data_IF_356673434259
#
_entry.id   IF_356673434259
#
_cell.length_a   1.000
_cell.length_b   1.000
_cell.length_c   1.000
_cell.angle_alpha   90.00
_cell.angle_beta   90.00
_cell.angle_gamma   90.00
#
_symmetry.space_group_name_H-M   'P 1'
#
loop_
_entity.id
_entity.type
_entity.pdbx_description
1 polymer ?
#
# COMPACT_ATOMS: atom_id res chain seq x y z
N UNK A 1 2.32 33.85 20.89
CA UNK A 1 1.48 32.53 20.22
C UNK A 1 1.78 31.36 21.20
N UNK A 2 0.53 30.85 21.49
CA UNK A 2 0.27 29.44 22.28
C UNK A 2 0.77 28.41 21.86
N UNK A 3 0.95 27.70 22.50
CA UNK A 3 1.80 26.18 22.41
C UNK A 3 1.35 25.60 21.45
N UNK A 4 -0.51 25.47 21.58
CA UNK A 4 -0.96 24.74 20.70
C UNK A 4 -1.32 25.37 19.04
N UNK A 5 -1.32 26.76 19.12
CA UNK A 5 -1.03 27.18 17.33
C UNK A 5 0.06 26.49 16.61
N UNK A 6 1.24 26.89 18.03
CA UNK A 6 2.14 26.40 16.71
C UNK A 6 2.73 24.70 16.32
N UNK A 7 2.18 24.01 17.48
CA UNK A 7 1.97 22.50 16.96
C UNK A 7 1.01 22.45 15.72
N UNK A 8 -0.38 22.90 15.95
CA UNK A 8 -0.91 23.47 14.77
C UNK A 8 -0.56 23.72 13.28
N UNK A 9 0.22 24.70 13.50
CA UNK A 9 0.98 25.23 12.19
C UNK A 9 1.98 24.63 11.59
N UNK A 10 2.52 24.32 12.93
CA UNK A 10 3.77 23.11 12.50
C UNK A 10 3.77 21.51 11.67
N UNK A 11 2.46 21.24 12.53
CA UNK A 11 1.72 19.75 11.73
C UNK A 11 1.13 20.33 10.63
N UNK A 12 0.55 21.41 10.28
CA UNK A 12 0.22 21.35 9.14
C UNK A 12 0.99 22.02 7.69
N UNK A 13 1.91 22.52 8.02
CA UNK A 13 2.73 22.60 7.41
C UNK A 13 3.35 21.20 6.76
N UNK A 14 4.29 20.63 7.83
CA UNK A 14 4.41 19.41 7.35
C UNK A 14 3.02 17.67 6.30
N UNK A 15 2.16 18.41 6.67
CA UNK A 15 1.31 17.81 5.94
C UNK A 15 0.89 18.20 4.53
N UNK A 16 1.48 19.23 4.35
CA UNK A 16 1.47 19.98 2.91
C UNK A 16 2.68 19.81 2.27
N UNK A 17 3.68 19.97 3.18
CA UNK A 17 5.18 19.12 2.27
C UNK A 17 5.12 18.05 1.85
N UNK A 18 4.46 17.20 2.86
CA UNK A 18 3.84 15.18 2.69
C UNK A 18 3.34 15.41 1.38
N UNK A 19 1.83 16.00 1.07
CA UNK A 19 1.00 15.95 -0.11
C UNK A 19 2.17 16.38 -1.48
N UNK A 20 2.63 18.00 -0.96
CA UNK A 20 3.53 17.90 -2.30
C UNK A 20 4.69 16.96 -2.82
N UNK A 21 5.55 16.62 -2.00
CA UNK A 21 6.31 15.56 -2.04
C UNK A 21 5.35 14.19 -3.20
N UNK A 22 4.78 13.70 -2.44
CA UNK A 22 3.54 12.72 -2.94
C UNK A 22 3.55 12.97 -4.50
N UNK A 23 2.72 14.25 -4.59
CA UNK A 23 2.27 14.61 -5.66
C UNK A 23 3.36 14.50 -7.12
N UNK A 24 4.52 15.27 -7.00
CA UNK A 24 5.99 15.07 -7.19
C UNK A 24 6.22 13.65 -7.67
N UNK A 25 6.01 12.57 -6.60
CA UNK A 25 6.86 11.21 -6.94
C UNK A 25 5.45 10.44 -7.72
N UNK A 26 4.16 11.02 -7.66
CA UNK A 26 3.22 10.20 -8.22
C UNK A 26 3.12 10.50 -9.82
N UNK A 27 3.37 11.80 -9.75
CA UNK A 27 3.59 12.66 -11.15
C UNK A 27 4.55 11.87 -12.12
N UNK A 28 5.51 12.15 -11.66
CA UNK A 28 6.52 10.95 -12.35
C UNK A 28 6.28 9.58 -12.63
N UNK A 29 6.11 8.58 -11.57
CA UNK A 29 5.22 7.65 -12.61
C UNK A 29 4.05 7.61 -12.93
N UNK A 30 3.51 8.55 -13.12
CA UNK A 30 2.09 8.62 -14.19
C UNK A 30 3.26 9.18 -15.61
N UNK A 31 3.98 10.08 -16.04
CA UNK A 31 4.35 10.57 -17.08
C UNK A 31 5.41 9.04 -17.56
N UNK A 32 6.31 8.73 -16.37
CA UNK A 32 7.28 7.03 -17.03
C UNK A 32 5.99 6.08 -17.13
N UNK A 33 4.93 5.80 -17.47
CA UNK A 33 4.12 4.72 -17.10
C UNK A 33 4.35 3.61 -18.75
N UNK A 34 5.63 2.98 -18.20
CA UNK A 34 6.17 1.77 -19.06
C UNK A 34 5.43 -0.47 -18.86
N UNK A 35 4.93 0.09 -17.14
CA UNK A 35 4.57 -1.53 -16.79
C UNK A 35 2.84 -1.00 -16.08
N UNK A 36 1.97 -1.10 -16.67
CA UNK A 36 0.90 -1.18 -16.26
C UNK A 36 0.66 -1.51 -15.08
N UNK A 37 0.78 -3.26 -14.49
CA UNK A 37 0.50 -3.69 -13.47
C UNK A 37 1.60 -3.13 -12.59
N UNK A 38 2.72 -3.30 -12.20
CA UNK A 38 3.73 -2.88 -11.11
C UNK A 38 3.49 -1.53 -11.19
N UNK A 39 3.32 -0.62 -12.11
CA UNK A 39 2.70 1.42 -11.90
C UNK A 39 1.81 0.74 -10.92
N UNK A 40 0.54 0.18 -11.10
CA UNK A 40 -0.71 0.78 -10.21
C UNK A 40 -0.65 -0.03 -8.66
N UNK A 41 0.32 -0.96 -8.55
CA UNK A 41 0.87 -1.15 -7.37
C UNK A 41 1.79 -0.31 -6.72
N UNK A 42 2.56 0.52 -7.05
CA UNK A 42 3.66 1.29 -6.92
C UNK A 42 2.17 2.60 -6.62
N UNK A 43 2.10 3.12 -7.34
CA UNK A 43 0.60 3.96 -6.86
C UNK A 43 -0.19 4.09 -5.54
N UNK A 44 -0.40 2.63 -5.02
CA UNK A 44 -1.28 2.24 -4.04
C UNK A 44 -0.20 2.72 -3.10
N UNK A 45 1.16 1.88 -2.81
CA UNK A 45 2.62 2.73 -2.08
C UNK A 45 2.43 3.81 -1.98
N UNK A 46 2.83 4.56 -2.98
CA UNK A 46 3.18 5.88 -2.68
C UNK A 46 2.04 6.75 -2.14
N UNK A 47 0.53 7.03 -1.92
CA UNK A 47 -0.67 7.19 -1.63
C UNK A 47 -0.64 6.48 0.40
N UNK A 48 0.34 6.04 0.57
CA UNK A 48 0.43 5.85 1.83
C UNK A 48 0.67 6.83 2.85
N UNK A 49 1.51 7.86 2.16
CA UNK A 49 2.59 8.83 3.01
C UNK A 49 0.97 9.77 3.24
N UNK A 50 0.59 10.30 2.19
CA UNK A 50 -0.42 11.52 2.74
C UNK A 50 -1.56 10.80 3.41
N UNK A 51 -2.13 9.65 3.25
CA UNK A 51 -2.72 8.69 4.21
C UNK A 51 -2.54 8.95 5.35
N UNK A 52 -1.31 8.57 5.84
CA UNK A 52 -1.01 8.94 7.39
C UNK A 52 -0.65 10.41 8.05
N UNK A 53 -0.19 11.24 7.19
CA UNK A 53 -0.15 12.68 7.02
C UNK A 53 -1.70 13.02 7.42
N UNK A 54 -2.28 12.64 7.06
CA UNK A 54 -4.04 12.87 7.09
C UNK A 54 -4.22 12.68 8.42
N UNK A 55 -4.62 11.49 8.22
CA UNK A 55 -5.08 10.86 9.91
C UNK A 55 -4.16 10.71 10.83
N UNK A 56 -2.84 11.40 10.61
CA UNK A 56 -2.23 11.65 11.89
C UNK A 56 -2.56 13.42 12.64
N UNK A 57 -3.19 13.91 10.93
CA UNK A 57 -3.26 15.20 11.70
C UNK A 57 -4.97 15.67 11.86
N UNK A 58 -5.81 14.78 11.30
CA UNK A 58 -6.90 14.49 11.99
C UNK A 58 -7.31 13.90 13.61
N UNK A 59 -6.17 13.21 13.75
CA UNK A 59 -6.03 12.84 15.13
C UNK A 59 -5.37 13.91 16.28
N UNK A 60 -4.91 14.98 15.93
CA UNK A 60 -3.97 16.26 16.52
C UNK A 60 -5.51 16.58 16.78
N UNK A 61 -6.32 17.14 15.50
CA UNK A 61 -7.54 17.76 15.76
C UNK A 61 -8.85 17.09 16.28
N UNK A 62 -8.94 15.89 16.28
CA UNK A 62 -9.79 15.25 17.67
C UNK A 62 -9.51 14.72 18.40
N UNK A 63 -8.23 14.65 19.37
CA UNK A 63 -7.81 15.38 20.99
C UNK A 63 -8.62 16.65 21.45
N UNK A 64 -9.50 17.18 20.59
CA UNK A 64 -10.17 18.76 20.57
C UNK A 64 -11.71 18.29 20.12
N UNK A 65 -12.42 17.15 19.82
CA UNK A 65 -13.76 16.69 20.21
C UNK A 65 -14.55 15.66 19.48
N UNK A 66 -14.10 14.93 18.83
CA UNK A 66 -14.80 13.50 17.86
C UNK A 66 -13.94 12.24 17.43
N UNK A 67 -13.45 11.55 18.92
CA UNK A 67 -13.30 9.82 19.33
C UNK A 67 -13.93 9.30 18.10
N UNK A 68 -15.22 8.93 18.04
CA UNK A 68 -15.31 7.98 16.95
C UNK A 68 -15.40 7.88 15.49
N UNK A 69 -14.83 9.20 15.53
CA UNK A 69 -14.87 9.68 13.39
C UNK A 69 -13.15 9.37 13.20
N UNK A 70 -11.99 9.20 14.42
CA UNK A 70 -10.76 8.80 14.48
C UNK A 70 -10.85 7.82 14.39
N UNK A 71 -11.26 6.67 15.34
CA UNK A 71 -11.04 5.01 15.16
C UNK A 71 -11.48 4.80 13.83
N UNK A 72 -12.47 5.19 13.38
CA UNK A 72 -13.29 4.77 12.04
C UNK A 72 -12.37 4.77 11.37
N UNK A 73 -11.23 6.25 10.67
CA UNK A 73 -10.51 6.43 9.97
C UNK A 73 -8.73 5.36 10.24
N UNK A 74 -9.39 5.27 11.29
CA UNK A 74 -7.84 4.51 11.91
C UNK A 74 -7.91 3.10 11.65
N UNK A 75 -9.05 2.39 11.78
CA UNK A 75 -9.37 1.14 10.68
C UNK A 75 -9.39 1.27 9.64
N UNK A 76 -9.46 1.86 8.91
CA UNK A 76 -9.32 2.05 7.19
C UNK A 76 -7.71 2.27 6.99
N UNK A 77 -7.19 2.90 7.95
CA UNK A 77 -5.50 3.13 7.72
C UNK A 77 -4.86 1.95 7.92
N UNK A 78 -5.81 0.91 8.90
CA UNK A 78 -4.81 -0.40 9.13
C UNK A 78 -5.12 -1.27 8.26
N UNK A 79 -6.43 -1.31 7.28
CA UNK A 79 -6.84 -1.64 6.15
C UNK A 79 -6.28 -1.99 4.98
N UNK A 80 -6.28 -0.81 4.83
CA UNK A 80 -5.06 0.01 3.63
C UNK A 80 -3.96 -0.66 3.61
N UNK A 81 -3.00 -0.48 4.98
CA UNK A 81 -1.67 -1.06 4.94
C UNK A 81 -1.83 -2.51 4.99
N UNK A 82 -2.39 -3.29 5.19
CA UNK A 82 -2.66 -4.56 4.32
C UNK A 82 -2.64 -4.87 2.91
N UNK A 83 -3.22 -4.01 2.46
CA UNK A 83 -3.53 -3.82 1.15
C UNK A 83 -2.20 -3.66 0.05
N UNK A 84 -1.28 -2.51 1.59
CA UNK A 84 -0.21 -1.73 0.86
C UNK A 84 1.05 -2.75 0.85
N UNK A 85 1.03 -3.78 1.94
CA UNK A 85 2.12 -4.73 1.90
C UNK A 85 1.43 -6.12 0.73
N UNK A 86 0.40 -6.24 0.84
CA UNK A 86 0.41 -7.10 -0.63
C UNK A 86 0.68 -6.92 -1.44
N UNK A 87 0.57 -5.66 -2.51
CA UNK A 87 0.95 -4.88 -3.66
C UNK A 87 2.51 -4.64 -3.32
N UNK A 88 3.37 -4.12 -2.13
CA UNK A 88 4.76 -4.50 -2.03
C UNK A 88 5.27 -5.62 -2.46
N UNK A 89 4.72 -7.07 -1.43
CA UNK A 89 5.07 -8.54 -1.67
C UNK A 89 4.97 -8.63 -3.13
N UNK A 90 3.56 -8.35 -4.02
CA UNK A 90 3.56 -8.67 -5.36
C UNK A 90 4.51 -8.07 -6.08
N UNK A 91 4.74 -7.19 -5.71
CA UNK A 91 5.85 -6.06 -6.79
C UNK A 91 7.24 -7.04 -6.84
N UNK A 92 7.61 -7.22 -5.63
CA UNK A 92 9.02 -7.76 -5.13
C UNK A 92 8.93 -9.15 -6.49
N UNK A 93 7.80 -9.88 -5.96
CA UNK A 93 7.70 -11.12 -6.76
C UNK A 93 7.95 -11.31 -8.16
N UNK A 94 7.49 -9.76 -8.85
CA UNK A 94 7.30 -9.64 -10.14
C UNK A 94 8.65 -9.42 -10.81
N UNK A 95 9.53 -8.23 -9.74
CA UNK A 95 11.09 -8.05 -10.43
C UNK A 95 11.78 -9.03 -10.30
N UNK A 96 11.52 -10.09 -9.08
CA UNK A 96 12.29 -11.31 -8.93
C UNK A 96 12.24 -12.12 -10.32
N UNK A 97 11.31 -11.96 -10.85
CA UNK A 97 10.98 -12.92 -11.88
C UNK A 97 10.80 -14.44 -11.08
N UNK A 98 10.07 -14.36 -9.94
CA UNK A 98 9.62 -15.55 -9.06
C UNK A 98 8.15 -16.10 -9.72
N UNK A 99 8.05 -16.04 -10.87
CA UNK A 99 7.43 -17.42 -11.64
C UNK A 99 7.25 -18.22 -10.25
N UNK A 100 6.67 -18.69 -9.75
CA UNK A 100 6.61 -19.74 -8.82
C UNK A 100 7.18 -20.70 -10.28
N UNK A 101 8.17 -20.98 -10.11
CA UNK A 101 8.48 -21.94 -11.42
C UNK A 101 7.65 -23.11 -11.12
N UNK A 102 7.21 -23.20 -12.36
CA UNK A 102 6.12 -24.50 -12.34
C UNK A 102 6.37 -25.71 -12.73
N UNK A 103 7.13 -25.86 -11.34
CA UNK A 103 8.95 -27.00 -10.57
C UNK A 103 8.04 -27.11 -9.28
N UNK A 104 7.76 -27.12 -8.56
CA UNK A 104 6.78 -27.71 -7.15
C UNK A 104 6.45 -28.50 -7.52
N UNK A 105 5.62 -29.05 -8.35
CA UNK A 105 5.46 -30.39 -8.90
C UNK A 105 6.30 -31.39 -9.92
N UNK A 106 7.20 -32.03 -9.62
CA UNK A 106 7.68 -32.51 -10.79
C UNK A 106 6.71 -33.38 -11.79
N UNK A 107 6.44 -33.33 -13.38
CA UNK A 107 6.05 -33.81 -14.07
C UNK A 107 5.52 -35.50 -13.82
N UNK A 108 6.52 -36.09 -12.72
CA UNK A 108 6.59 -37.14 -12.82
C UNK A 108 4.77 -37.72 -11.77
N UNK A 109 4.28 -36.51 -11.38
CA UNK A 109 3.13 -37.17 -10.01
C UNK A 109 2.54 -36.50 -10.66
N UNK A 110 2.10 -35.65 -12.22
CA UNK A 110 1.19 -35.57 -12.91
C UNK A 110 0.01 -36.49 -13.33
N UNK A 111 0.08 -37.65 -13.01
CA UNK A 111 -0.79 -38.50 -13.51
C UNK A 111 -0.20 -40.01 -14.12
N UNK A 112 0.06 -41.01 -13.32
CA UNK A 112 -0.12 -42.38 -14.30
C UNK A 112 -1.31 -42.65 -14.24
N UNK A 113 -1.79 -42.69 -15.52
CA UNK A 113 -3.41 -43.45 -15.82
C UNK A 113 -3.18 -44.82 -15.54
N UNK A 114 -3.43 -45.03 -13.94
CA UNK A 114 -3.37 -46.39 -13.46
C UNK A 114 -4.76 -47.41 -14.86
N UNK A 115 -4.31 -47.55 -15.95
CA UNK A 115 -4.78 -48.50 -16.74
C UNK A 115 -4.75 -50.26 -16.09
N UNK A 116 -5.89 -49.69 -15.65
CA UNK A 116 -6.22 -51.50 -14.29
C UNK A 116 -6.73 -52.48 -16.33
N UNK A 117 -6.18 -52.93 -16.25
CA UNK A 117 -5.80 -54.47 -17.06
C UNK A 117 -6.94 -54.95 -16.99
N UNK A 118 -8.07 -55.06 -16.59
CA UNK A 118 -8.92 -56.37 -16.13
C UNK A 118 -8.65 -57.61 -17.44
N UNK A 119 -8.21 -58.48 -16.72
CA UNK A 119 -8.24 -59.71 -17.28
C UNK A 119 -9.99 -60.51 -16.42
#
# INVERSE_FOLDING_TARGET
MNRGEITLLGSAFCVILTMHFTIQLLSQHLFYWKNPKEQKAVLIIILMAPIYAIVSFAGLLDFRGSKEFFMFLDSIKECYEALVIAKFLALIYSYLNISISKNMVPDEIKGRKFTIHSQ
#
